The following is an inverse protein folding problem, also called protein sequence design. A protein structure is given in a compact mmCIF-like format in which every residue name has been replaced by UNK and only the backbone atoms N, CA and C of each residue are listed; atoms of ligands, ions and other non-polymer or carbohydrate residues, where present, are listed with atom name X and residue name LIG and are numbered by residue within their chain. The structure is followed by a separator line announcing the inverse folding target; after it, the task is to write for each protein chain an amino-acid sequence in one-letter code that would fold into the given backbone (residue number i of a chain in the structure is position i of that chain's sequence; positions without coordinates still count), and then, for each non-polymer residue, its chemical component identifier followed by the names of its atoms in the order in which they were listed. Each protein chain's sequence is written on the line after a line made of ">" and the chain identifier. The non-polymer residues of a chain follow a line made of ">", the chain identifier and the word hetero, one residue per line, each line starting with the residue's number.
data_IF_397134696494
#
_entry.id   IF_397134696494
#
_cell.length_a   1.000
_cell.length_b   1.000
_cell.length_c   1.000
_cell.angle_alpha   90.00
_cell.angle_beta   90.00
_cell.angle_gamma   90.00
#
_symmetry.space_group_name_H-M   'P 1'
#
loop_
_entity.id
_entity.type
_entity.pdbx_description
1 polymer ?
#
# COMPACT_ATOMS: atom_id res chain seq x y z
N UNK A 1 -6.31 5.88 13.66
CA UNK A 1 -5.97 3.91 13.64
C UNK A 1 -5.45 4.00 12.39
N UNK A 2 -4.88 2.79 12.46
CA UNK A 2 -3.56 2.21 11.59
C UNK A 2 -4.69 1.19 10.66
N UNK A 3 -4.97 1.00 9.56
CA UNK A 3 -5.61 -0.55 9.00
C UNK A 3 -4.23 -0.86 8.19
N UNK A 4 -4.02 -2.33 7.94
CA UNK A 4 -2.38 -2.74 7.26
C UNK A 4 -3.14 -3.90 6.77
N UNK A 5 -2.66 -3.80 5.27
CA UNK A 5 -2.33 -5.04 4.75
C UNK A 5 -1.20 -5.89 5.30
N UNK A 6 -1.60 -7.17 5.33
CA UNK A 6 -1.18 -8.26 6.56
C UNK A 6 -0.53 -9.59 5.91
N UNK A 7 -0.98 -9.71 4.70
CA UNK A 7 -0.58 -11.04 4.33
C UNK A 7 -0.11 -11.22 2.62
N UNK A 8 0.38 -9.96 2.09
CA UNK A 8 1.01 -9.60 0.73
C UNK A 8 2.24 -8.58 0.92
N UNK A 9 2.72 -7.67 -0.09
CA UNK A 9 3.57 -6.82 -0.06
C UNK A 9 5.06 -7.86 0.08
N UNK A 10 5.84 -6.82 0.52
CA UNK A 10 7.47 -7.22 0.49
C UNK A 10 7.65 -8.23 1.37
N UNK A 11 7.00 -8.49 2.10
CA UNK A 11 6.86 -9.52 3.34
C UNK A 11 6.32 -11.31 2.71
N UNK A 12 6.09 -10.72 2.05
CA UNK A 12 5.58 -12.46 1.31
C UNK A 12 6.30 -12.71 -0.37
N UNK A 13 7.06 -11.49 -0.89
CA UNK A 13 6.62 -11.51 -2.64
C UNK A 13 7.99 -12.20 -2.49
N UNK A 14 7.97 -12.94 -3.88
CA UNK A 14 9.19 -13.64 -4.43
C UNK A 14 9.41 -12.82 -5.85
N UNK A 15 10.77 -12.82 -6.40
CA UNK A 15 11.87 -13.50 -5.64
C UNK A 15 12.41 -12.85 -4.07
N UNK A 16 12.91 -13.91 -3.68
CA UNK A 16 13.45 -13.04 -2.54
C UNK A 16 15.01 -14.19 -1.77
N UNK A 17 15.85 -13.53 -1.55
CA UNK A 17 16.85 -14.39 -0.57
C UNK A 17 17.88 -12.93 -0.43
N UNK A 18 19.25 -14.31 -0.28
CA UNK A 18 20.13 -13.73 -0.12
C UNK A 18 21.63 -14.56 -1.17
N UNK A 19 22.22 -14.15 -2.52
CA UNK A 19 23.06 -14.63 -3.35
C UNK A 19 24.50 -13.74 -3.34
N UNK A 20 25.52 -14.69 -3.53
CA UNK A 20 26.46 -14.33 -3.97
C UNK A 20 26.42 -13.76 -5.66
N UNK A 21 27.33 -12.50 -5.42
CA UNK A 21 27.50 -11.86 -7.31
C UNK A 21 29.01 -11.83 -7.35
N UNK A 22 29.45 -11.79 -9.17
CA UNK A 22 30.21 -12.00 -9.42
C UNK A 22 31.94 -10.94 -8.93
N UNK A 23 31.46 -10.49 -8.21
CA UNK A 23 32.71 -9.43 -7.46
C UNK A 23 32.93 -9.62 -6.67
N UNK A 24 32.43 -10.82 -5.84
CA UNK A 24 32.58 -11.70 -4.10
C UNK A 24 32.02 -10.64 -3.51
N UNK A 25 30.96 -10.19 -3.42
CA UNK A 25 29.59 -9.54 -2.96
C UNK A 25 28.53 -10.25 -2.64
N UNK A 26 27.67 -9.92 -1.88
CA UNK A 26 26.79 -10.92 -1.39
C UNK A 26 25.06 -9.86 -1.62
N UNK A 27 23.86 -10.18 -2.91
CA UNK A 27 23.07 -9.65 -3.25
C UNK A 27 21.88 -9.97 -2.02
N UNK A 28 21.45 -9.34 -1.61
CA UNK A 28 20.16 -8.86 -0.88
C UNK A 28 18.94 -9.03 -2.22
N UNK A 29 17.49 -9.52 -1.88
CA UNK A 29 16.65 -9.41 -2.67
C UNK A 29 15.17 -9.75 -2.01
N UNK A 30 14.14 -8.38 -1.95
CA UNK A 30 13.07 -8.68 -1.72
C UNK A 30 12.13 -8.12 -2.29
N UNK A 31 11.12 -8.75 -3.28
CA UNK A 31 10.16 -8.17 -4.02
C UNK A 31 8.74 -7.57 -3.35
N UNK A 32 8.48 -6.77 -3.35
CA UNK A 32 7.40 -5.68 -3.21
C UNK A 32 6.50 -5.42 -3.94
N UNK A 33 5.21 -6.32 -4.00
CA UNK A 33 4.44 -6.74 -5.09
C UNK A 33 2.91 -6.85 -4.37
N UNK A 34 1.77 -6.73 -5.22
CA UNK A 34 0.94 -6.12 -5.08
C UNK A 34 0.11 -6.77 -6.34
N UNK A 35 -0.98 -7.46 -6.03
CA UNK A 35 -2.43 -7.71 -7.34
C UNK A 35 -3.67 -6.51 -6.52
N UNK A 36 -4.15 -6.24 -7.54
CA UNK A 36 -5.22 -4.97 -7.76
C UNK A 36 -5.90 -6.01 -6.40
N UNK A 37 -6.87 -7.35 -6.39
CA UNK A 37 -7.79 -8.17 -5.70
C UNK A 37 -7.17 -7.63 -4.21
N UNK A 38 -5.61 -7.51 -3.56
CA UNK A 38 -5.27 -7.30 -2.37
C UNK A 38 -5.29 -6.35 -1.55
N UNK A 39 -5.40 -5.32 -2.77
CA UNK A 39 -5.34 -4.10 -2.77
C UNK A 39 -6.78 -3.15 -2.47
N UNK A 40 -7.38 -3.86 -3.19
CA UNK A 40 -9.21 -3.70 -3.33
C UNK A 40 -9.69 -4.55 -1.83
N UNK A 41 -9.20 -5.27 -1.25
CA UNK A 41 -9.87 -6.02 -0.30
C UNK A 41 -9.54 -5.15 0.97
N UNK A 42 -8.19 -4.48 1.11
CA UNK A 42 -8.23 -3.93 2.54
C UNK A 42 -8.36 -2.62 2.35
N UNK A 43 -8.27 -1.76 1.41
CA UNK A 43 -8.93 -0.68 1.10
C UNK A 43 -10.39 -0.44 1.63
N UNK A 44 -11.47 -1.50 1.09
CA UNK A 44 -12.77 -1.99 1.68
C UNK A 44 -12.84 -1.86 3.27
N UNK A 45 -12.25 -2.98 3.66
CA UNK A 45 -11.89 -2.65 5.15
C UNK A 45 -11.47 -1.13 5.58
N UNK A 46 -10.87 -0.56 5.38
CA UNK A 46 -10.65 0.92 5.56
C UNK A 46 -11.33 1.50 5.35
N UNK A 47 -12.76 1.87 4.43
CA UNK A 47 -13.35 2.66 3.99
C UNK A 47 -14.59 1.86 5.12
N UNK A 48 -14.88 0.94 4.98
CA UNK A 48 -16.00 0.52 6.17
C UNK A 48 -15.76 0.81 7.56
N UNK A 49 -14.33 0.79 7.41
CA UNK A 49 -14.33 1.09 9.49
C UNK A 49 -14.53 3.09 9.30
N UNK A 50 -14.35 3.63 8.12
CA UNK A 50 -13.77 4.96 8.03
C UNK A 50 -15.34 5.57 8.74
N UNK A 51 -16.40 4.86 7.93
CA UNK A 51 -18.03 5.52 7.90
C UNK A 51 -18.48 5.37 9.69
N UNK A 52 -17.69 4.58 10.10
CA UNK A 52 -18.02 4.15 11.59
C UNK A 52 -17.27 5.19 12.75
N UNK A 53 -16.73 6.28 12.19
CA UNK A 53 -15.72 6.93 12.16
C UNK A 53 -15.72 8.28 11.86
N UNK A 54 -14.97 8.88 11.81
CA UNK A 54 -14.70 10.37 11.29
C UNK A 54 -15.02 10.70 9.74
N UNK A 55 -15.43 9.46 9.19
CA UNK A 55 -15.50 9.29 8.28
C UNK A 55 -14.82 9.80 6.74
N UNK A 56 -13.25 9.63 7.18
CA UNK A 56 -12.06 9.70 6.29
C UNK A 56 -10.90 8.63 6.20
N UNK A 57 -10.52 8.73 4.69
CA UNK A 57 -9.56 7.66 5.07
C UNK A 57 -8.05 8.36 4.67
N UNK A 58 -7.11 8.23 4.73
CA UNK A 58 -5.57 9.04 4.08
C UNK A 58 -5.16 7.62 3.48
N UNK A 59 -4.94 7.10 2.57
CA UNK A 59 -4.33 6.09 2.54
C UNK A 59 -2.89 6.94 1.78
N UNK A 60 -1.63 5.76 2.08
CA UNK A 60 -0.36 6.11 2.57
C UNK A 60 0.33 5.18 1.62
N UNK A 61 1.17 5.73 0.84
CA UNK A 61 2.02 4.94 -0.16
C UNK A 61 2.94 5.50 -0.94
N UNK A 62 4.15 5.02 -1.89
CA UNK A 62 4.74 5.60 -2.14
C UNK A 62 4.87 6.15 -3.62
N UNK A 63 4.50 6.45 -4.06
CA UNK A 63 3.68 6.39 -5.63
C UNK A 63 4.80 6.96 -6.55
N UNK A 64 5.54 8.19 -5.78
CA UNK A 64 6.77 8.92 -6.70
C UNK A 64 8.03 7.82 -6.86
N UNK A 65 7.99 6.84 -6.29
CA UNK A 65 8.83 5.86 -6.42
C UNK A 65 8.76 4.11 -7.42
N UNK A 66 7.61 3.91 -6.21
CA UNK A 66 7.34 2.45 -6.49
C UNK A 66 6.32 1.98 -7.18
N UNK A 67 6.20 1.12 -7.99
CA UNK A 67 5.25 0.69 -9.55
C UNK A 67 3.86 0.53 -8.37
N UNK A 68 4.42 -0.66 -7.51
CA UNK A 68 3.24 -1.21 -6.49
C UNK A 68 2.76 0.16 -5.53
N UNK A 69 3.22 0.72 -5.27
CA UNK A 69 2.96 2.38 -4.60
C UNK A 69 1.62 2.85 -5.60
N UNK A 70 2.46 2.78 -6.91
CA UNK A 70 1.53 3.71 -7.87
C UNK A 70 0.07 2.95 -8.09
N UNK A 71 0.13 1.71 -8.38
CA UNK A 71 -0.68 0.71 -8.30
C UNK A 71 -1.00 0.84 -7.20
N UNK A 72 -1.42 0.92 -6.18
CA UNK A 72 -2.10 1.06 -4.45
C UNK A 72 -2.92 1.98 -4.74
N UNK A 73 -2.01 3.55 -4.95
CA UNK A 73 -2.84 4.58 -5.07
C UNK A 73 -4.07 4.50 -6.07
N UNK A 74 -3.99 4.14 -7.38
CA UNK A 74 -4.43 4.38 -8.53
C UNK A 74 -5.75 3.06 -8.12
N UNK A 75 -6.08 2.19 -7.30
CA UNK A 75 -7.06 0.79 -6.98
C UNK A 75 -7.63 1.46 -5.68
N UNK A 76 -6.60 2.28 -4.79
CA UNK A 76 -7.93 3.17 -3.85
C UNK A 76 -8.67 4.00 -3.85
N UNK A 77 -8.11 4.40 -4.98
CA UNK A 77 -9.06 5.73 -5.86
C UNK A 77 -10.17 5.69 -6.25
N UNK A 78 -10.13 4.23 -7.33
CA UNK A 78 -11.08 4.18 -8.29
C UNK A 78 -11.77 2.95 -7.84
N UNK A 79 -11.55 2.55 -6.74
CA UNK A 79 -12.41 1.86 -5.55
C UNK A 79 -13.48 2.87 -5.01
N UNK A 80 -12.54 4.09 -4.41
CA UNK A 80 -13.69 5.15 -3.54
C UNK A 80 -14.42 5.84 -4.51
N UNK A 81 -13.87 6.25 -5.83
CA UNK A 81 -15.02 6.56 -6.94
C UNK A 81 -16.07 5.75 -6.94
N UNK A 82 -15.95 4.73 -6.87
CA UNK A 82 -17.14 3.25 -7.20
C UNK A 82 -18.10 3.24 -6.29
N UNK A 83 -17.55 3.41 -5.01
CA UNK A 83 -18.18 2.49 -4.17
C UNK A 83 -18.74 3.23 -3.03
N UNK A 84 -17.66 4.62 -2.29
CA UNK A 84 -17.38 5.20 -1.45
C UNK A 84 -17.17 6.69 -1.33
N UNK A 85 -18.14 7.59 -2.43
CA UNK A 85 -18.02 8.73 -2.63
C UNK A 85 -18.02 9.61 -1.74
N UNK A 86 -18.69 9.07 -0.68
CA UNK A 86 -19.20 9.54 0.93
C UNK A 86 -18.18 9.69 2.03
N UNK A 87 -17.23 9.03 1.50
CA UNK A 87 -15.92 8.93 2.60
C UNK A 87 -14.90 9.92 2.19
N UNK A 88 -14.42 10.65 3.00
CA UNK A 88 -13.55 11.54 2.30
C UNK A 88 -11.88 11.25 2.24
N UNK A 89 -11.73 11.09 1.20
CA UNK A 89 -10.42 10.40 0.28
C UNK A 89 -9.17 11.04 0.34
N UNK A 90 -8.07 10.92 1.54
CA UNK A 90 -7.03 11.88 1.03
C UNK A 90 -5.68 10.95 0.47
N UNK A 91 -4.89 11.24 0.00
CA UNK A 91 -3.32 10.53 -0.37
C UNK A 91 -2.44 10.79 0.44
N UNK A 92 -1.48 10.29 0.84
CA UNK A 92 -0.29 10.73 1.69
C UNK A 92 1.17 10.20 1.33
N UNK A 93 2.36 10.76 1.10
CA UNK A 93 3.68 9.90 1.02
C UNK A 93 3.75 9.33 2.16
N UNK A 94 4.54 7.47 2.58
CA UNK A 94 4.94 7.28 3.58
C UNK A 94 6.38 8.06 4.16
N UNK A 95 6.83 8.89 3.46
CA UNK A 95 7.68 10.11 4.63
C UNK A 95 7.00 11.00 4.99
N UNK A 96 6.43 11.87 4.45
CA UNK A 96 5.59 12.51 4.67
C UNK A 96 4.40 11.74 6.03
N UNK A 97 3.69 11.10 5.34
CA UNK A 97 2.80 10.11 6.80
C UNK A 97 3.81 10.17 8.60
N UNK A 98 4.83 9.55 8.30
CA UNK A 98 5.89 9.41 9.65
C UNK A 98 6.20 10.89 10.05
N UNK A 99 6.42 11.84 9.01
CA UNK A 99 6.08 13.77 10.00
C UNK A 99 4.89 14.08 10.44
N UNK A 100 3.70 13.15 9.99
CA UNK A 100 2.43 14.37 10.76
C UNK A 100 1.61 13.18 11.77
N UNK A 101 2.68 12.32 12.10
CA UNK A 101 2.08 11.22 13.15
C UNK A 101 2.76 11.69 14.22
#
# INVERSE_FOLDING_TARGET
>A
MIVRELTGGIYFGEPRGIKPIDNGERKGINTHTYTTSEITRVARVAFDLAKKRSNKVTSCEKSNVMEAGQLWKEEVQELHDKEYKDVELSHMLADNCAMQL
#
